data_IF_471702842567
#
_entry.id   IF_471702842567
#
_cell.length_a   1.000
_cell.length_b   1.000
_cell.length_c   1.000
_cell.angle_alpha   90.00
_cell.angle_beta   90.00
_cell.angle_gamma   90.00
#
_symmetry.space_group_name_H-M   'P 1'
#
loop_
_entity.id
_entity.type
_entity.pdbx_description
1 polymer ?
#
# COMPACT_ATOMS: atom_id res chain seq x y z
N UNK A 1 -7.25 8.43 23.25
CA UNK A 1 -6.61 8.34 21.44
C UNK A 1 -5.22 8.33 21.04
N UNK A 2 -4.22 8.57 22.58
CA UNK A 2 -2.66 8.35 22.33
C UNK A 2 -2.31 6.72 22.23
N UNK A 3 -2.80 5.98 23.07
CA UNK A 3 -2.65 4.87 23.30
C UNK A 3 -2.85 3.82 22.44
N UNK A 4 -3.84 3.58 21.22
CA UNK A 4 -4.43 2.31 20.42
C UNK A 4 -4.64 3.44 18.91
N UNK A 5 -3.51 3.74 18.30
CA UNK A 5 -3.99 4.10 17.08
C UNK A 5 -3.86 2.95 16.10
N UNK A 6 -4.40 3.10 14.77
CA UNK A 6 -4.11 1.77 13.77
C UNK A 6 -2.55 1.12 13.33
N UNK A 7 -1.94 1.79 13.55
CA UNK A 7 -0.73 1.70 12.92
C UNK A 7 0.05 1.35 14.19
N UNK A 8 0.11 1.25 15.35
CA UNK A 8 0.47 0.40 16.59
C UNK A 8 -0.15 -0.24 16.55
N UNK A 9 -1.36 -0.72 16.38
CA UNK A 9 -2.08 -1.90 16.69
C UNK A 9 -1.47 -3.31 15.19
N UNK A 10 -1.08 -2.21 14.32
CA UNK A 10 -1.07 -3.24 13.02
C UNK A 10 0.64 -3.86 13.08
N UNK A 11 1.47 -2.62 13.62
CA UNK A 11 2.88 -3.08 13.77
C UNK A 11 3.12 -4.26 15.12
N UNK A 12 2.05 -3.75 16.20
CA UNK A 12 2.10 -5.08 16.99
C UNK A 12 1.68 -6.42 16.95
N UNK A 13 0.59 -6.53 15.87
CA UNK A 13 0.27 -7.60 15.66
C UNK A 13 1.53 -8.09 14.40
N UNK A 14 2.19 -7.67 13.77
CA UNK A 14 3.15 -8.22 13.03
C UNK A 14 4.43 -8.13 13.42
N UNK A 15 4.82 -7.73 15.17
CA UNK A 15 5.34 -8.34 15.88
C UNK A 15 5.37 -9.53 16.23
N UNK A 16 3.74 -9.62 16.97
CA UNK A 16 2.93 -10.68 17.22
C UNK A 16 3.23 -12.06 16.43
N UNK A 17 3.06 -11.43 15.20
CA UNK A 17 2.78 -13.00 14.27
C UNK A 17 4.25 -13.07 13.35
N UNK A 18 5.46 -12.44 14.29
CA UNK A 18 6.63 -13.04 13.83
C UNK A 18 7.00 -13.49 14.80
N UNK A 19 7.01 -13.63 16.31
CA UNK A 19 7.49 -14.09 17.73
C UNK A 19 7.17 -13.19 18.82
N UNK A 20 6.01 -13.52 19.62
CA UNK A 20 5.44 -12.72 21.14
C UNK A 20 6.74 -12.16 21.87
N UNK A 21 7.48 -12.58 22.05
CA UNK A 21 9.21 -12.24 22.88
C UNK A 21 9.73 -10.91 22.03
N UNK A 22 9.14 -10.42 20.97
CA UNK A 22 9.36 -9.44 20.30
C UNK A 22 8.75 -7.96 21.15
N UNK A 23 7.57 -8.41 21.74
CA UNK A 23 6.32 -7.72 22.06
C UNK A 23 6.89 -7.41 23.79
N UNK A 24 6.99 -9.10 24.07
CA UNK A 24 7.22 -9.40 25.77
C UNK A 24 8.55 -10.25 25.81
N UNK A 25 9.56 -9.82 26.18
CA UNK A 25 10.84 -10.92 25.95
C UNK A 25 11.08 -11.58 27.39
N UNK A 26 10.02 -11.64 28.28
CA UNK A 26 9.93 -12.47 29.30
C UNK A 26 8.76 -13.47 28.75
N UNK A 27 8.08 -13.48 27.29
CA UNK A 27 7.11 -14.73 27.48
C UNK A 27 8.47 -15.80 26.85
N UNK A 28 8.03 -16.92 27.21
CA UNK A 28 8.52 -18.34 26.68
C UNK A 28 8.85 -18.34 25.19
N UNK A 29 9.92 -19.28 24.86
CA UNK A 29 10.20 -19.47 23.72
C UNK A 29 9.04 -20.59 23.46
N UNK A 30 7.99 -20.53 21.83
CA UNK A 30 7.68 -21.45 21.30
C UNK A 30 8.35 -22.51 20.21
N UNK A 31 8.58 -23.54 20.54
CA UNK A 31 9.47 -24.15 19.73
C UNK A 31 8.74 -24.72 18.65
N UNK A 32 7.53 -24.46 18.13
CA UNK A 32 6.59 -24.39 17.06
C UNK A 32 6.55 -23.07 16.57
N UNK A 33 7.27 -22.36 16.91
CA UNK A 33 7.52 -20.92 16.28
C UNK A 33 7.99 -20.64 15.00
N UNK A 34 7.72 -19.81 13.83
CA UNK A 34 8.40 -19.85 12.85
C UNK A 34 9.36 -19.41 12.74
N UNK A 35 9.94 -19.08 14.03
CA UNK A 35 11.44 -18.72 14.13
C UNK A 35 12.03 -19.91 14.29
N UNK A 36 11.78 -20.85 14.81
CA UNK A 36 12.44 -22.30 15.29
C UNK A 36 12.39 -22.73 13.66
N UNK A 37 11.22 -22.82 13.12
CA UNK A 37 11.36 -23.82 12.47
C UNK A 37 12.09 -23.33 11.38
N UNK A 38 12.82 -21.95 10.63
CA UNK A 38 13.40 -20.79 10.39
C UNK A 38 15.30 -21.33 10.11
N UNK A 39 15.20 -21.52 11.90
CA UNK A 39 16.31 -22.24 12.09
C UNK A 39 17.19 -23.50 12.05
N UNK A 40 15.72 -24.26 11.83
CA UNK A 40 15.99 -26.08 11.62
C UNK A 40 15.74 -25.99 10.26
N UNK A 41 15.30 -25.17 9.00
CA UNK A 41 15.63 -25.21 7.76
C UNK A 41 17.04 -24.64 7.33
N UNK A 42 17.36 -23.85 8.08
CA UNK A 42 18.82 -23.07 7.93
C UNK A 42 19.82 -24.13 8.26
N UNK A 43 19.96 -24.51 10.03
CA UNK A 43 20.80 -25.82 10.03
C UNK A 43 21.20 -26.55 9.06
N UNK A 44 19.85 -27.40 8.59
CA UNK A 44 19.49 -28.67 7.50
C UNK A 44 20.77 -28.32 6.33
N UNK A 45 19.75 -26.99 5.93
CA UNK A 45 20.76 -26.63 4.74
C UNK A 45 21.78 -26.08 4.66
N UNK A 46 22.44 -25.91 6.13
CA UNK A 46 23.74 -25.82 6.39
C UNK A 46 24.74 -26.90 6.03
N UNK A 47 24.29 -28.08 7.27
CA UNK A 47 24.64 -29.04 7.05
C UNK A 47 25.24 -30.33 5.54
N UNK A 48 23.95 -30.24 5.06
CA UNK A 48 23.87 -30.98 3.58
C UNK A 48 24.93 -29.75 2.54
N UNK A 49 25.14 -28.84 2.67
CA UNK A 49 25.97 -27.77 1.85
C UNK A 49 27.19 -27.38 2.09
N UNK A 50 27.76 -28.48 3.44
CA UNK A 50 29.01 -27.88 4.06
C UNK A 50 30.17 -28.22 2.73
N UNK A 51 30.41 -29.20 2.12
CA UNK A 51 31.24 -29.33 0.57
C UNK A 51 31.53 -28.45 -0.09
N UNK A 52 30.34 -27.86 -0.53
CA UNK A 52 30.35 -26.99 -1.29
C UNK A 52 30.29 -25.42 -0.96
N UNK A 53 30.16 -25.23 0.82
CA UNK A 53 29.96 -24.06 1.66
C UNK A 53 29.05 -23.80 0.56
N UNK A 54 27.96 -23.34 0.66
CA UNK A 54 26.45 -23.34 0.34
C UNK A 54 26.25 -22.04 1.66
N UNK A 55 25.91 -21.08 0.62
CA UNK A 55 25.05 -20.29 1.58
C UNK A 55 23.83 -19.32 1.74
N UNK A 56 23.31 -18.97 2.50
CA UNK A 56 21.59 -18.97 2.63
C UNK A 56 21.73 -17.01 2.98
N UNK A 57 20.37 -16.62 2.32
CA UNK A 57 19.96 -15.21 3.26
C UNK A 57 19.04 -15.43 3.82
N UNK A 58 18.56 -14.41 5.20
CA UNK A 58 17.29 -14.21 6.04
C UNK A 58 16.92 -13.11 5.82
N UNK A 59 15.72 -12.67 5.07
CA UNK A 59 15.15 -11.15 5.07
C UNK A 59 14.22 -11.23 6.85
N UNK A 60 14.51 -10.21 7.20
CA UNK A 60 13.78 -10.13 8.56
C UNK A 60 13.54 -8.35 8.42
N UNK A 61 12.92 -7.57 8.49
CA UNK A 61 12.58 -6.02 8.55
C UNK A 61 12.22 -6.40 9.85
N UNK A 62 11.34 -6.76 10.61
CA UNK A 62 11.07 -6.20 11.98
C UNK A 62 11.84 -6.93 12.89
N UNK A 63 11.78 -5.89 13.83
CA UNK A 63 13.35 -6.03 15.05
C UNK A 63 14.52 -6.11 14.97
N UNK A 64 15.01 -5.32 13.66
CA UNK A 64 16.18 -5.18 13.36
C UNK A 64 17.40 -4.82 14.94
N UNK A 65 18.43 -5.30 14.53
CA UNK A 65 19.23 -4.53 15.55
C UNK A 65 19.59 -3.12 15.42
N UNK A 66 19.89 -2.30 15.81
CA UNK A 66 19.63 -0.78 16.18
C UNK A 66 21.68 -0.78 16.87
N UNK A 67 21.97 -0.28 15.45
CA UNK A 67 23.48 -0.03 15.37
C UNK A 67 23.97 1.12 16.26
N UNK A 68 25.03 0.94 17.30
CA UNK A 68 25.71 1.75 18.00
C UNK A 68 25.72 3.78 17.77
N UNK A 69 25.53 3.41 15.87
CA UNK A 69 25.51 5.02 15.20
C UNK A 69 24.61 5.81 14.91
N UNK A 70 23.25 5.06 15.16
CA UNK A 70 21.93 6.07 14.49
C UNK A 70 22.14 7.57 15.70
N UNK A 71 22.61 7.90 15.92
CA UNK A 71 22.79 9.17 16.73
C UNK A 71 22.88 10.65 16.16
N UNK A 72 23.82 10.20 14.51
CA UNK A 72 24.11 11.51 13.85
C UNK A 72 23.90 11.27 12.50
N UNK A 73 22.90 11.83 11.90
CA UNK A 73 23.45 12.32 10.25
C UNK A 73 22.10 11.41 9.74
N UNK A 74 21.37 12.05 9.76
CA UNK A 74 19.69 12.73 8.34
C UNK A 74 20.87 13.18 6.97
N UNK A 75 20.82 12.23 6.39
CA UNK A 75 21.72 12.46 4.67
C UNK A 75 20.70 11.99 3.76
N UNK A 76 19.61 12.71 3.06
CA UNK A 76 18.60 12.34 2.22
C UNK A 76 19.17 11.25 1.06
N UNK A 77 19.13 10.03 0.83
CA UNK A 77 19.04 9.70 -0.67
C UNK A 77 17.59 9.81 -1.22
N UNK A 78 18.03 10.75 -2.49
CA UNK A 78 16.70 10.72 -3.41
C UNK A 78 17.21 9.91 -4.48
N UNK A 79 15.98 8.72 -4.18
CA UNK A 79 15.23 7.52 -4.90
C UNK A 79 13.82 7.89 -4.77
N UNK A 80 13.32 7.36 -5.60
CA UNK A 80 11.86 7.39 -5.82
C UNK A 80 10.79 6.32 -5.38
N UNK A 81 10.86 6.34 -3.94
CA UNK A 81 10.08 5.45 -3.59
C UNK A 81 9.28 6.44 -2.05
N UNK A 82 7.98 6.49 -1.51
CA UNK A 82 7.43 7.15 -0.98
C UNK A 82 8.33 7.26 0.40
N UNK A 83 8.88 8.48 0.99
CA UNK A 83 9.78 8.12 1.77
C UNK A 83 8.80 8.15 3.20
N UNK A 84 7.25 8.51 2.97
CA UNK A 84 6.23 8.46 3.73
C UNK A 84 6.18 8.03 4.45
N UNK A 85 6.25 6.32 3.98
CA UNK A 85 5.51 5.16 4.91
C UNK A 85 6.92 4.73 5.90
N UNK A 86 8.16 4.64 5.36
CA UNK A 86 8.87 4.35 6.03
C UNK A 86 9.75 5.48 6.70
N UNK A 87 9.15 6.47 6.63
CA UNK A 87 9.43 7.46 7.45
C UNK A 87 8.64 7.78 8.91
N UNK A 88 7.62 6.99 8.45
CA UNK A 88 6.22 7.04 9.43
C UNK A 88 6.01 6.13 10.04
N UNK A 89 6.79 4.74 9.76
CA UNK A 89 7.32 3.54 10.42
C UNK A 89 8.51 3.49 11.06
N UNK A 90 9.26 4.22 10.72
CA UNK A 90 10.77 4.89 11.60
C UNK A 90 10.23 5.65 12.73
N UNK A 91 8.77 6.64 12.72
CA UNK A 91 9.06 7.77 13.28
C UNK A 91 8.08 6.60 14.73
N UNK A 92 6.97 6.04 14.52
CA UNK A 92 5.97 5.53 15.51
C UNK A 92 7.29 4.66 16.30
N UNK A 93 8.42 3.49 15.64
CA UNK A 93 9.75 2.69 16.26
C UNK A 93 9.95 4.02 16.99
N UNK A 94 10.28 5.19 17.19
CA UNK A 94 11.09 6.04 17.40
C UNK A 94 10.23 6.82 19.11
N UNK A 95 9.09 7.16 18.61
CA UNK A 95 7.91 7.68 19.72
C UNK A 95 7.92 6.50 20.67
N UNK A 96 8.38 5.06 20.77
CA UNK A 96 7.50 4.30 21.54
C UNK A 96 8.28 3.27 22.43
N UNK A 97 10.09 3.53 22.14
CA UNK A 97 10.73 2.78 22.89
C UNK A 97 11.54 3.33 23.75
N UNK A 98 11.66 2.87 25.29
CA UNK A 98 12.29 2.78 26.22
C UNK A 98 14.01 2.19 25.41
N UNK A 99 15.63 2.65 26.19
CA UNK A 99 16.29 2.07 25.98
C UNK A 99 16.34 0.91 24.84
N UNK A 100 17.27 0.46 23.94
CA UNK A 100 17.66 -0.67 23.22
C UNK A 100 16.64 -2.14 24.15
N UNK A 101 15.64 -2.44 22.99
CA UNK A 101 15.11 -3.41 23.50
C UNK A 101 15.89 -4.97 23.92
N UNK A 102 16.00 -5.51 25.19
CA UNK A 102 16.37 -6.42 25.33
C UNK A 102 16.82 -7.66 25.02
N UNK A 103 15.90 -7.82 23.58
CA UNK A 103 15.75 -9.19 23.21
C UNK A 103 15.47 -8.73 21.17
N UNK A 104 16.47 -9.08 20.06
CA UNK A 104 16.28 -9.34 18.92
C UNK A 104 16.46 -10.79 18.33
N UNK A 105 15.35 -10.83 17.13
CA UNK A 105 15.10 -12.03 16.82
C UNK A 105 16.41 -12.33 15.97
N UNK A 106 17.36 -11.44 15.27
CA UNK A 106 18.78 -11.50 15.00
C UNK A 106 19.52 -12.60 16.03
N UNK A 107 19.75 -11.74 17.15
CA UNK A 107 20.27 -12.31 18.07
C UNK A 107 20.05 -13.93 18.36
N UNK A 108 18.78 -14.12 18.94
CA UNK A 108 17.93 -14.88 18.48
C UNK A 108 18.06 -16.29 18.05
N UNK A 109 18.05 -16.38 16.71
CA UNK A 109 18.70 -17.05 15.63
C UNK A 109 19.93 -17.44 15.80
N UNK A 110 20.65 -16.40 16.04
CA UNK A 110 22.11 -16.16 15.74
C UNK A 110 22.89 -17.38 16.72
N UNK A 111 22.00 -17.22 18.51
CA UNK A 111 22.69 -17.77 18.73
C UNK A 111 21.71 -19.39 19.18
N UNK A 112 21.43 -19.76 18.68
CA UNK A 112 20.33 -20.64 18.37
C UNK A 112 21.07 -21.71 17.22
N UNK A 113 21.49 -20.96 16.30
CA UNK A 113 21.87 -21.49 15.26
C UNK A 113 23.42 -22.25 16.06
N UNK A 114 24.26 -20.95 16.49
CA UNK A 114 25.65 -21.65 17.42
C UNK A 114 25.74 -22.73 17.86
N UNK A 115 24.35 -22.87 19.27
CA UNK A 115 24.15 -23.61 19.52
C UNK A 115 24.21 -25.06 19.16
N UNK A 116 23.35 -25.10 17.78
CA UNK A 116 23.35 -26.16 16.56
C UNK A 116 24.73 -26.55 15.93
N UNK A 117 26.52 -26.08 16.74
CA UNK A 117 27.36 -26.18 16.27
C UNK A 117 27.43 -25.46 14.74
N UNK A 118 26.92 -24.39 13.98
CA UNK A 118 27.44 -23.14 12.94
C UNK A 118 28.63 -22.51 13.94
N UNK A 119 29.12 -21.87 13.57
CA UNK A 119 30.41 -21.49 13.74
C UNK A 119 29.64 -19.76 13.75
N UNK A 120 30.01 -19.18 14.70
CA UNK A 120 29.77 -17.84 14.50
C UNK A 120 30.19 -16.91 13.66
N UNK A 121 31.25 -16.75 13.08
CA UNK A 121 31.82 -16.37 11.98
C UNK A 121 31.24 -16.74 10.82
N UNK A 122 30.63 -17.66 10.76
CA UNK A 122 29.59 -18.25 9.49
C UNK A 122 28.58 -17.19 9.31
N UNK A 123 28.10 -16.77 10.40
CA UNK A 123 26.44 -16.00 10.78
C UNK A 123 27.01 -15.10 10.29
N UNK A 124 27.00 -13.81 9.83
CA UNK A 124 26.35 -12.61 9.57
C UNK A 124 25.53 -11.37 9.79
N UNK A 125 25.29 -10.35 9.94
CA UNK A 125 24.42 -9.08 9.60
C UNK A 125 24.62 -8.10 8.68
N UNK A 126 23.99 -7.63 8.36
CA UNK A 126 24.23 -6.74 7.22
C UNK A 126 24.48 -5.38 7.62
N UNK A 127 23.59 -4.95 9.09
CA UNK A 127 23.79 -4.06 10.14
C UNK A 127 24.87 -3.87 10.75
N UNK A 128 26.02 -5.09 10.40
CA UNK A 128 27.20 -5.14 11.53
C UNK A 128 28.08 -4.01 9.93
N UNK A 129 27.66 -3.88 9.08
CA UNK A 129 28.55 -3.80 7.50
C UNK A 129 28.66 -1.84 7.35
N UNK A 130 28.40 -0.89 8.32
CA UNK A 130 28.18 0.37 8.23
C UNK A 130 28.73 1.09 7.07
N UNK A 131 29.95 0.97 6.45
CA UNK A 131 30.44 1.57 5.67
C UNK A 131 30.42 0.46 4.14
N UNK A 132 30.43 1.58 2.83
CA UNK A 132 30.55 1.06 1.80
C UNK A 132 32.02 -0.31 1.91
N UNK A 133 32.83 -0.22 2.31
CA UNK A 133 33.68 -0.99 2.13
C UNK A 133 33.66 -2.21 2.87
N UNK A 134 33.06 -1.87 4.09
CA UNK A 134 32.76 -3.01 5.34
C UNK A 134 31.57 -3.84 4.21
N UNK A 135 30.43 -3.35 3.60
CA UNK A 135 29.41 -4.20 2.96
C UNK A 135 30.12 -5.13 1.73
N UNK A 136 30.94 -4.30 1.04
CA UNK A 136 32.07 -4.94 0.13
C UNK A 136 32.94 -6.22 0.55
N UNK A 137 33.51 -5.72 1.63
CA UNK A 137 34.21 -7.31 2.30
C UNK A 137 33.50 -8.17 2.62
N UNK A 138 32.30 -8.19 3.30
CA UNK A 138 31.03 -8.84 4.03
C UNK A 138 30.34 -9.68 3.14
N UNK A 139 30.63 -8.79 1.34
CA UNK A 139 29.97 -9.62 -0.14
C UNK A 139 30.84 -10.72 -0.25
N UNK A 140 32.43 -10.06 -0.59
CA UNK A 140 32.93 -11.24 -1.08
C UNK A 140 33.24 -12.26 0.23
N UNK A 141 33.38 -12.00 1.36
CA UNK A 141 33.21 -13.47 2.68
C UNK A 141 31.62 -14.18 2.46
N UNK A 142 30.55 -13.92 1.56
CA UNK A 142 29.78 -14.61 1.09
C UNK A 142 29.86 -15.12 -0.11
N UNK A 143 29.94 -14.88 -1.20
CA UNK A 143 30.49 -15.27 -2.69
C UNK A 143 31.64 -16.56 -2.00
N UNK A 144 32.64 -16.41 -0.59
CA UNK A 144 33.45 -17.34 -1.18
C UNK A 144 33.68 -18.71 0.15
N UNK A 145 31.95 -18.28 0.44
CA UNK A 145 31.63 -19.54 1.55
C UNK A 145 31.81 -19.19 3.02
N UNK A 146 33.03 -18.14 3.32
CA UNK A 146 32.96 -18.08 4.72
C UNK A 146 31.84 -17.69 5.74
N UNK A 147 31.64 -16.69 5.40
CA UNK A 147 29.78 -16.18 5.50
C UNK A 147 28.99 -17.21 5.08
N UNK A 148 28.04 -18.07 5.56
CA UNK A 148 27.24 -18.77 5.32
C UNK A 148 25.77 -18.34 5.32
N UNK A 149 25.77 -17.79 6.86
CA UNK A 149 24.33 -17.12 6.96
C UNK A 149 24.35 -15.90 6.91
N UNK A 150 23.21 -14.64 5.72
CA UNK A 150 23.87 -13.73 5.89
C UNK A 150 22.16 -13.17 6.07
N UNK A 151 22.19 -12.05 7.37
CA UNK A 151 20.55 -11.96 8.06
C UNK A 151 20.63 -10.84 7.67
N UNK A 152 19.44 -10.26 7.14
CA UNK A 152 19.27 -8.37 7.01
C UNK A 152 17.75 -7.72 7.05
N UNK A 153 17.97 -6.53 6.80
CA UNK A 153 16.27 -6.04 5.94
C UNK A 153 16.22 -6.37 4.66
N UNK A 154 14.87 -5.80 3.93
CA UNK A 154 14.67 -5.49 2.93
C UNK A 154 15.64 -4.49 2.11
N UNK A 155 15.53 -3.22 2.78
CA UNK A 155 16.26 -1.70 2.82
C UNK A 155 17.70 -2.19 2.25
N UNK A 156 18.65 -2.46 3.60
CA UNK A 156 19.72 -3.33 3.43
C UNK A 156 20.56 -4.10 2.60
N UNK A 157 19.64 -5.23 2.53
CA UNK A 157 20.15 -6.26 1.25
C UNK A 157 19.04 -6.12 0.10
N UNK A 158 18.61 -4.60 0.17
CA UNK A 158 17.81 -4.85 -1.20
C UNK A 158 18.67 -4.17 -1.98
N UNK A 159 19.20 -3.07 -1.88
CA UNK A 159 19.98 -2.67 -3.05
C UNK A 159 21.78 -3.30 -3.06
N UNK A 160 21.84 -3.23 -4.53
CA UNK A 160 23.88 -3.36 -4.97
C UNK A 160 24.28 -4.50 -4.69
N UNK A 161 23.17 -4.84 -3.54
CA UNK A 161 24.21 -6.27 -3.24
C UNK A 161 24.32 -7.77 -4.58
N UNK A 162 25.37 -8.52 -4.41
CA UNK A 162 25.86 -9.05 -5.22
C UNK A 162 26.60 -10.43 -4.33
N UNK A 163 25.77 -11.68 -4.29
CA UNK A 163 26.37 -12.84 -3.43
C UNK A 163 25.61 -13.91 -3.48
N UNK A 164 25.01 -14.21 -5.01
CA UNK A 164 24.11 -15.29 -5.32
C UNK A 164 25.18 -16.37 -5.73
N UNK A 165 26.79 -16.52 -6.03
CA UNK A 165 27.40 -17.45 -6.39
C UNK A 165 27.07 -18.88 -5.93
N UNK A 166 27.13 -19.01 -4.22
CA UNK A 166 26.77 -20.33 -3.73
C UNK A 166 25.72 -20.11 -3.39
N UNK A 167 24.54 -19.13 -3.66
CA UNK A 167 23.23 -19.10 -2.59
C UNK A 167 22.08 -20.11 -3.09
N UNK A 168 21.97 -20.74 -2.25
CA UNK A 168 20.70 -22.13 -2.19
C UNK A 168 19.20 -21.49 -1.71
N UNK A 169 19.46 -21.00 -0.97
CA UNK A 169 17.99 -20.88 -0.11
C UNK A 169 18.23 -19.34 0.51
N UNK A 170 16.88 -19.04 0.31
CA UNK A 170 15.94 -17.26 1.29
C UNK A 170 15.30 -17.82 2.17
N UNK A 171 15.26 -17.33 3.01
CA UNK A 171 14.18 -17.15 4.00
C UNK A 171 13.30 -15.96 4.00
N UNK A 172 12.10 -15.80 4.11
CA UNK A 172 11.41 -14.37 3.86
C UNK A 172 10.71 -14.57 5.32
N UNK A 173 11.10 -14.19 6.54
CA UNK A 173 10.89 -14.21 8.01
C UNK A 173 9.23 -13.49 8.26
N UNK A 174 9.41 -12.29 7.38
CA UNK A 174 8.19 -11.10 7.62
C UNK A 174 7.87 -11.35 6.13
N UNK A 175 6.35 -10.51 6.84
CA UNK A 175 6.09 -10.29 5.34
C UNK A 175 6.46 -9.47 4.87
N UNK A 176 6.41 -8.52 3.65
CA UNK A 176 7.02 -6.72 3.40
C UNK A 176 5.37 -6.50 2.71
N UNK A 177 4.98 -4.90 3.06
CA UNK A 177 4.09 -4.33 2.82
C UNK A 177 3.84 -4.66 1.21
N UNK A 178 5.09 -4.66 0.03
CA UNK A 178 4.90 -4.28 -1.10
C UNK A 178 5.27 -5.46 -1.46
N UNK A 179 4.72 -5.90 -2.92
CA UNK A 179 4.54 -7.49 -3.68
C UNK A 179 5.86 -6.76 -4.05
N UNK A 180 6.11 -5.93 -4.54
CA UNK A 180 7.71 -5.27 -5.34
C UNK A 180 8.87 -5.86 -4.92
N UNK A 181 8.54 -5.72 -3.33
CA UNK A 181 10.08 -6.01 -2.23
C UNK A 181 10.15 -7.53 -2.07
N UNK A 182 9.01 -8.68 -2.36
CA UNK A 182 9.53 -10.10 -2.64
C UNK A 182 9.88 -10.30 -3.62
N UNK A 183 9.37 -9.79 -4.68
CA UNK A 183 10.22 -9.95 -6.48
C UNK A 183 11.60 -8.95 -5.99
N UNK A 184 11.72 -8.65 -5.09
CA UNK A 184 13.34 -7.52 -4.54
C UNK A 184 14.05 -8.45 -4.34
N UNK A 185 13.70 -8.99 -3.26
CA UNK A 185 14.13 -10.21 -2.56
C UNK A 185 14.59 -11.14 -3.05
N UNK A 186 13.59 -11.92 -4.01
CA UNK A 186 13.59 -13.53 -4.69
C UNK A 186 14.63 -13.24 -5.57
N UNK A 187 14.83 -11.56 -6.30
CA UNK A 187 15.57 -11.13 -7.43
C UNK A 187 17.21 -11.46 -6.83
N UNK A 188 17.43 -11.79 -5.58
CA UNK A 188 18.82 -11.69 -4.99
C UNK A 188 19.43 -13.35 -5.08
N UNK A 189 18.58 -14.36 -5.10
CA UNK A 189 18.42 -15.47 -5.32
C UNK A 189 18.37 -15.97 -6.59
N UNK A 190 17.20 -15.91 -7.34
CA UNK A 190 17.12 -15.55 -9.23
C UNK A 190 17.79 -15.11 -10.04
N UNK A 191 18.86 -15.38 -9.76
CA UNK A 191 19.95 -14.06 -10.34
C UNK A 191 21.34 -15.27 -11.40
N UNK A 192 21.34 -14.66 -12.77
CA UNK A 192 22.60 -14.49 -13.43
C UNK A 192 23.95 -15.11 -12.87
N UNK A 193 24.45 -16.10 -12.72
CA UNK A 193 25.41 -16.16 -11.88
C UNK A 193 25.80 -16.86 -10.55
N UNK A 194 24.58 -17.71 -10.06
CA UNK A 194 24.52 -18.57 -9.37
C UNK A 194 24.55 -19.81 -9.94
N UNK A 195 25.53 -20.74 -9.03
CA UNK A 195 26.08 -21.86 -9.45
C UNK A 195 25.41 -23.20 -9.55
N UNK A 196 24.10 -22.56 -8.63
CA UNK A 196 23.47 -23.36 -8.36
C UNK A 196 22.27 -23.80 -9.52
N UNK A 197 21.56 -24.72 -9.42
CA UNK A 197 20.66 -25.45 -11.04
C UNK A 197 19.56 -25.16 -10.28
N UNK A 198 19.45 -25.23 -8.70
CA UNK A 198 18.32 -25.21 -7.74
C UNK A 198 18.11 -24.31 -7.15
N UNK A 199 17.12 -23.59 -6.52
CA UNK A 199 17.42 -22.67 -4.95
C UNK A 199 16.11 -22.90 -4.65
N UNK A 200 16.08 -22.40 -3.69
CA UNK A 200 14.90 -22.23 -2.49
C UNK A 200 14.83 -21.36 -1.78
N UNK A 201 13.34 -21.02 -2.01
CA UNK A 201 12.67 -19.87 -1.03
C UNK A 201 11.67 -20.03 -0.23
N UNK A 202 12.24 -19.87 1.05
CA UNK A 202 10.65 -20.25 2.06
C UNK A 202 10.19 -19.12 2.46
N UNK A 203 9.18 -19.18 2.68
CA UNK A 203 7.90 -17.87 3.21
C UNK A 203 7.92 -18.29 4.11
N UNK A 204 7.98 -18.03 5.71
CA UNK A 204 7.46 -18.75 6.47
C UNK A 204 6.01 -17.70 7.66
N UNK A 205 5.00 -17.99 7.52
CA UNK A 205 3.83 -17.88 8.15
C UNK A 205 3.35 -18.21 9.30
N UNK A 206 2.69 -17.36 10.12
CA UNK A 206 2.03 -17.64 11.67
C UNK A 206 0.37 -18.07 11.50
N UNK A 207 -0.08 -19.21 11.16
CA UNK A 207 -1.41 -19.13 10.76
C UNK A 207 -2.77 -18.58 11.69
N UNK A 208 -3.57 -18.07 11.56
CA UNK A 208 -4.53 -17.60 12.57
C UNK A 208 -3.92 -16.59 13.22
N UNK A 209 -2.82 -15.50 12.50
CA UNK A 209 -2.67 -14.40 12.60
C UNK A 209 -2.33 -13.26 11.88
N UNK A 210 -2.07 -12.23 12.38
CA UNK A 210 -2.20 -10.84 11.21
C UNK A 210 -0.80 -10.95 10.32
N UNK A 211 0.13 -12.15 10.38
CA UNK A 211 0.98 -12.36 9.44
C UNK A 211 0.45 -13.50 8.47
N UNK A 212 -0.83 -14.09 8.72
CA UNK A 212 -1.49 -14.70 7.69
C UNK A 212 -2.55 -13.36 6.53
N UNK A 213 -2.67 -12.66 6.89
CA UNK A 213 -3.79 -11.92 6.75
C UNK A 213 -2.60 -11.01 5.86
N UNK A 214 -1.58 -10.63 5.90
CA UNK A 214 -0.62 -9.63 5.19
C UNK A 214 -0.05 -10.61 4.18
N UNK A 215 0.24 -12.18 4.18
CA UNK A 215 0.84 -12.76 3.32
C UNK A 215 -0.03 -12.87 2.10
N UNK A 216 -1.57 -13.28 2.52
CA UNK A 216 -2.58 -13.05 1.57
C UNK A 216 -2.98 -11.90 0.73
N UNK A 217 -2.75 -10.43 1.29
CA UNK A 217 -2.73 -9.38 0.71
C UNK A 217 -1.84 -9.01 0.04
N UNK A 218 -0.78 -9.65 -0.03
CA UNK A 218 0.35 -9.47 -0.86
C UNK A 218 0.30 -10.13 -2.16
N UNK A 219 -0.35 -11.26 -1.65
CA UNK A 219 -0.57 -12.37 -2.86
C UNK A 219 -1.66 -11.64 -3.68
N UNK A 220 -2.20 -11.16 -3.30
CA UNK A 220 -4.10 -10.57 -4.20
C UNK A 220 -2.94 -9.77 -4.69
N UNK A 221 -2.34 -8.63 -4.44
CA UNK A 221 -2.22 -7.25 -4.56
C UNK A 221 -0.83 -7.39 -6.18
N UNK A 222 -0.27 -8.66 -5.85
CA UNK A 222 0.62 -9.39 -6.52
C UNK A 222 0.00 -10.07 -8.06
N UNK A 223 -1.07 -10.71 -7.76
CA UNK A 223 -2.30 -11.41 -8.84
C UNK A 223 -2.91 -10.11 -9.49
N UNK A 224 -3.08 -9.33 -8.94
CA UNK A 224 -3.94 -7.59 -9.78
C UNK A 224 -2.70 -7.22 -11.14
N UNK A 225 -1.25 -6.98 -9.65
CA UNK A 225 -0.24 -6.59 -10.91
C UNK A 225 0.02 -7.38 -12.37
N UNK A 226 -0.30 -8.61 -11.60
CA UNK A 226 0.05 -9.64 -12.82
C UNK A 226 -0.59 -9.45 -14.00
N UNK A 227 -1.78 -9.37 -13.45
CA UNK A 227 -3.13 -9.71 -14.48
C UNK A 227 -3.07 -8.15 -15.36
N UNK A 228 -2.77 -6.89 -14.59
CA UNK A 228 -2.55 -5.68 -15.68
C UNK A 228 -1.44 -5.57 -16.39
N UNK A 229 -0.29 -6.08 -16.29
CA UNK A 229 0.94 -6.00 -16.83
C UNK A 229 0.85 -7.26 -17.77
N UNK A 230 -0.01 -8.45 -17.49
CA UNK A 230 0.49 -9.36 -18.60
C UNK A 230 -0.93 -9.61 -20.10
N UNK A 231 -1.47 -8.65 -19.49
CA UNK A 231 -2.68 -8.20 -20.64
C UNK A 231 -3.67 -9.59 -20.90
N UNK A 232 -3.33 -10.64 -19.91
CA UNK A 232 -4.13 -12.10 -20.66
C UNK A 232 -5.51 -12.45 -20.12
N UNK A 233 -6.37 -11.24 -19.39
CA UNK A 233 -7.24 -10.65 -18.75
C UNK A 233 -8.03 -9.50 -18.53
N UNK A 234 -8.69 -9.12 -19.31
CA UNK A 234 -9.59 -7.62 -19.25
C UNK A 234 -10.70 -7.98 -18.49
N UNK A 235 -10.08 -7.84 -17.38
CA UNK A 235 -11.56 -7.74 -16.12
C UNK A 235 -11.51 -5.88 -16.31
N UNK A 236 -13.03 -5.93 -16.99
CA UNK A 236 -13.22 -4.19 -16.82
C UNK A 236 -13.49 -3.51 -15.07
N UNK A 237 -13.48 -4.19 -14.32
CA UNK A 237 -13.50 -3.76 -12.57
C UNK A 237 -12.80 -4.50 -11.99
N UNK A 238 -11.65 -4.36 -11.04
CA UNK A 238 -10.97 -4.57 -10.40
C UNK A 238 -11.12 -3.69 -8.98
N UNK A 239 -11.72 -4.25 -7.71
CA UNK A 239 -11.91 -3.75 -6.50
C UNK A 239 -10.29 -3.43 -6.55
N UNK A 240 -10.25 -2.17 -6.43
CA UNK A 240 -8.46 -1.71 -5.56
C UNK A 240 -8.68 -2.11 -4.05
N UNK A 241 -7.99 -2.99 -4.44
CA UNK A 241 -7.46 -3.32 -2.83
C UNK A 241 -6.47 -2.80 -2.18
N UNK A 242 -6.04 -1.79 -1.96
CA UNK A 242 -5.55 -0.27 -1.49
C UNK A 242 -6.55 0.43 -1.17
N UNK A 243 -7.64 0.78 -0.61
CA UNK A 243 -8.90 1.10 -0.01
C UNK A 243 -9.35 0.41 1.07
N UNK A 244 -9.32 -0.79 0.94
CA UNK A 244 -9.48 -1.60 2.33
C UNK A 244 -8.63 -1.66 3.55
N UNK A 245 -8.74 -0.68 4.06
CA UNK A 245 -7.99 -0.22 5.31
C UNK A 245 -8.83 -1.06 6.60
N UNK A 246 -8.46 -2.29 6.53
CA UNK A 246 -8.76 -3.03 7.62
C UNK A 246 -8.87 -1.95 8.91
N UNK A 247 -10.26 -2.26 8.96
CA UNK A 247 -11.29 -1.32 10.37
C UNK A 247 -10.71 -2.38 11.12
N UNK A 248 -10.22 -1.11 12.60
CA UNK A 248 -9.52 -1.63 13.87
C UNK A 248 -10.03 -2.92 14.18
N UNK A 249 -11.47 -3.18 13.99
CA UNK A 249 -12.32 -4.63 14.95
C UNK A 249 -11.99 -5.71 13.96
N UNK A 250 -11.52 -5.70 12.41
CA UNK A 250 -10.37 -6.63 11.75
C UNK A 250 -9.66 -7.05 12.12
N UNK A 251 -8.84 -6.15 12.44
CA UNK A 251 -7.29 -6.63 13.18
C UNK A 251 -7.07 -6.86 14.18
N UNK A 252 -7.85 -6.62 15.15
CA UNK A 252 -8.68 -7.06 16.32
C UNK A 252 -8.92 -8.56 16.15
N UNK A 253 -9.68 -8.74 15.54
CA UNK A 253 -10.77 -9.97 14.96
C UNK A 253 -9.53 -11.16 14.88
N UNK A 254 -8.65 -10.82 13.57
CA UNK A 254 -7.81 -10.97 12.85
C UNK A 254 -6.82 -12.01 13.80
N UNK A 255 -6.25 -11.13 15.11
CA UNK A 255 -5.34 -11.18 16.22
C UNK A 255 -6.54 -12.15 17.60
N UNK A 256 -7.13 -12.12 17.35
CA UNK A 256 -7.92 -13.10 18.44
C UNK A 256 -8.13 -14.48 17.63
N UNK A 257 -7.96 -14.84 16.01
CA UNK A 257 -8.47 -16.30 16.18
C UNK A 257 -9.77 -16.44 16.16
N UNK A 258 -10.60 -15.52 16.29
CA UNK A 258 -12.30 -16.19 16.31
C UNK A 258 -12.66 -15.78 14.76
N UNK A 259 -13.21 -16.86 13.99
CA UNK A 259 -13.79 -16.44 12.77
C UNK A 259 -15.10 -15.85 12.97
N UNK A 260 -15.80 -16.28 13.80
CA UNK A 260 -17.31 -15.67 14.17
C UNK A 260 -17.25 -14.04 14.16
N UNK A 261 -15.97 -13.49 14.89
CA UNK A 261 -15.73 -12.43 14.39
C UNK A 261 -15.78 -11.63 13.54
N UNK A 262 -14.91 -12.22 12.45
CA UNK A 262 -15.08 -11.72 11.20
C UNK A 262 -16.02 -11.95 10.78
N UNK A 263 -16.86 -12.99 10.70
CA UNK A 263 -18.30 -13.01 9.74
C UNK A 263 -18.91 -11.59 10.59
N UNK A 264 -19.31 -11.60 11.84
CA UNK A 264 -19.96 -10.48 12.15
C UNK A 264 -19.83 -9.34 11.96
N UNK A 265 -18.07 -8.93 11.72
CA UNK A 265 -17.54 -7.36 11.06
C UNK A 265 -18.26 -7.75 9.59
N UNK A 266 -18.07 -8.80 8.55
CA UNK A 266 -18.69 -9.04 7.48
C UNK A 266 -19.68 -8.42 7.40
N UNK A 267 -21.08 -9.08 8.25
CA UNK A 267 -21.85 -8.55 8.04
C UNK A 267 -22.21 -7.29 8.77
N UNK A 268 -21.20 -6.43 9.61
CA UNK A 268 -21.83 -5.34 10.00
C UNK A 268 -20.94 -4.30 9.10
N UNK A 269 -20.52 -4.60 8.36
CA UNK A 269 -20.26 -3.38 6.61
C UNK A 269 -21.15 -3.90 6.05
N UNK A 270 -22.10 -5.05 5.47
CA UNK A 270 -22.86 -5.44 4.59
C UNK A 270 -24.18 -4.31 5.10
N UNK A 271 -24.30 -4.40 6.32
CA UNK A 271 -25.48 -3.95 6.93
C UNK A 271 -25.38 -2.10 6.94
N UNK A 272 -24.32 -1.80 7.43
CA UNK A 272 -24.15 -0.38 6.99
C UNK A 272 -24.20 0.43 5.34
N UNK A 273 -23.30 -0.71 4.30
CA UNK A 273 -23.60 -0.51 3.13
C UNK A 273 -25.25 -0.42 2.71
N UNK A 274 -25.69 -1.54 3.16
CA UNK A 274 -27.11 -1.30 2.62
C UNK A 274 -27.93 -0.55 3.61
N UNK A 275 -27.75 0.18 4.48
CA UNK A 275 -28.39 1.54 5.50
C UNK A 275 -27.58 2.40 4.50
N UNK A 276 -26.82 3.03 4.13
CA UNK A 276 -26.32 3.81 3.25
C UNK A 276 -27.07 4.34 1.66
N UNK A 277 -27.36 2.69 0.78
CA UNK A 277 -28.51 2.48 -0.21
C UNK A 277 -29.93 3.20 0.04
N UNK A 278 -30.29 2.85 1.22
CA UNK A 278 -31.53 3.01 1.09
C UNK A 278 -31.57 4.51 1.49
N UNK A 279 -30.71 4.96 2.55
CA UNK A 279 -30.50 6.49 2.77
C UNK A 279 -31.08 7.34 1.07
N UNK A 280 -29.91 6.80 0.26
CA UNK A 280 -29.62 7.12 -0.78
C UNK A 280 -30.87 7.26 -1.39
N UNK A 281 -31.59 6.20 -1.83
CA UNK A 281 -32.65 6.18 -2.73
C UNK A 281 -33.68 6.93 -1.95
N UNK A 282 -34.06 6.99 -0.93
CA UNK A 282 -34.58 7.38 -0.10
C UNK A 282 -34.61 9.49 -0.31
N UNK A 283 -33.58 9.91 -0.46
CA UNK A 283 -32.84 10.77 -0.62
C UNK A 283 -33.28 11.37 -2.38
N UNK A 284 -32.82 10.11 -3.59
CA UNK A 284 -33.55 10.65 -4.49
C UNK A 284 -35.12 10.57 -4.62
N UNK A 285 -35.92 9.67 -3.94
CA UNK A 285 -37.44 10.07 -4.36
C UNK A 285 -37.80 11.40 -3.64
N UNK A 286 -37.22 11.61 -2.16
CA UNK A 286 -37.56 13.04 -1.66
C UNK A 286 -37.32 13.88 -3.07
N UNK A 287 -36.26 14.00 -3.29
CA UNK A 287 -36.13 14.78 -4.75
C UNK A 287 -36.66 14.94 -5.51
N UNK A 288 -37.42 13.21 -6.32
CA UNK A 288 -38.12 13.66 -7.79
C UNK A 288 -39.71 14.53 -6.91
N UNK A 289 -40.26 13.72 -5.36
CA UNK A 289 -41.16 14.26 -5.55
C UNK A 289 -41.64 15.35 -5.40
N UNK A 290 -40.34 16.54 -4.60
CA UNK A 290 -39.96 17.54 -4.79
C UNK A 290 -40.21 18.33 -6.29
N UNK A 291 -39.15 18.04 -6.95
CA UNK A 291 -39.82 18.07 -8.59
C UNK A 291 -40.37 18.15 -9.15
N UNK A 292 -41.72 16.65 -8.47
CA UNK A 292 -42.87 17.38 -9.33
C UNK A 292 -43.98 18.17 -8.41
N UNK A 293 -43.72 17.80 -6.85
CA UNK A 293 -44.82 18.39 -6.57
C UNK A 293 -44.61 20.50 -7.00
N UNK A 294 -43.21 20.81 -6.83
CA UNK A 294 -43.02 22.18 -6.89
C UNK A 294 -42.01 22.61 -8.02
N UNK A 295 -41.09 22.22 -8.55
CA UNK A 295 -40.24 22.69 -9.12
C UNK A 295 -40.81 22.67 -10.53
N UNK A 296 -41.65 21.16 -11.09
CA UNK A 296 -41.42 21.22 -12.50
C UNK A 296 -43.16 22.55 -12.84
N UNK A 297 -44.21 22.44 -11.73
CA UNK A 297 -44.96 23.16 -11.87
C UNK A 297 -44.62 24.55 -11.84
N UNK A 298 -44.01 25.01 -11.01
CA UNK A 298 -42.97 26.28 -10.74
C UNK A 298 -42.73 26.72 -12.59
N UNK A 299 -41.94 25.84 -13.40
CA UNK A 299 -41.57 25.67 -14.09
C UNK A 299 -42.18 25.88 -15.55
N UNK A 300 -43.34 24.93 -15.18
CA UNK A 300 -44.84 25.10 -16.27
C UNK A 300 -45.24 26.68 -16.31
N UNK A 301 -45.68 27.04 -14.95
CA UNK A 301 -46.27 28.11 -15.49
C UNK A 301 -45.21 29.64 -15.61
N UNK A 302 -43.72 29.77 -15.14
CA UNK A 302 -42.86 30.44 -16.20
C UNK A 302 -42.86 30.42 -17.74
N UNK A 303 -42.61 29.33 -18.30
CA UNK A 303 -42.75 28.43 -19.13
C UNK A 303 -43.96 29.31 -20.51
N UNK A 304 -45.27 29.05 -19.17
CA UNK A 304 -46.38 29.74 -20.10
C UNK A 304 -46.63 30.84 -20.07
N UNK A 305 -46.09 31.83 -18.95
CA UNK A 305 -45.70 33.34 -19.02
C UNK A 305 -44.72 33.90 -20.47
N UNK A 306 -43.84 32.86 -20.26
CA UNK A 306 -42.99 33.43 -21.44
C UNK A 306 -43.62 33.06 -23.26
N UNK A 307 -44.57 32.05 -23.27
CA UNK A 307 -45.28 31.63 -24.60
C UNK A 307 -46.25 32.63 -24.95
N UNK A 308 -47.12 33.11 -23.86
CA UNK A 308 -47.87 34.25 -23.29
C UNK A 308 -47.30 35.62 -24.22
N UNK A 309 -45.93 35.71 -23.73
CA UNK A 309 -45.62 37.12 -24.11
C UNK A 309 -44.79 36.81 -25.44
N UNK A 310 -44.09 35.40 -25.81
CA UNK A 310 -43.94 35.78 -27.33
C UNK A 310 -44.73 35.71 -28.23
N UNK A 311 -46.59 35.53 -27.89
CA UNK A 311 -47.45 35.25 -28.72
C UNK A 311 -47.77 36.44 -28.94
N UNK A 312 -47.92 37.69 -27.83
CA UNK A 312 -48.33 39.17 -28.34
C UNK A 312 -47.20 39.68 -28.62
N UNK A 313 -46.13 39.27 -28.24
CA UNK A 313 -44.88 40.10 -29.25
C UNK A 313 -44.64 39.65 -31.07
N UNK A 314 -44.69 38.47 -31.52
CA UNK A 314 -45.45 38.14 -32.87
C UNK A 314 -46.72 38.35 -33.25
N UNK A 315 -47.74 38.92 -32.51
CA UNK A 315 -49.23 39.94 -32.56
C UNK A 315 -48.26 40.77 -33.31
N UNK A 316 -47.96 41.81 -32.68
CA UNK A 316 -47.38 43.10 -32.59
C UNK A 316 -46.58 42.83 -34.09
N UNK A 317 -45.45 42.42 -34.17
CA UNK A 317 -44.55 42.18 -35.11
C UNK A 317 -45.75 41.67 -36.84
N UNK A 318 -46.48 41.23 -36.83
CA UNK A 318 -47.28 40.87 -37.43
C UNK A 318 -48.41 42.26 -37.79
N UNK A 319 -48.83 43.13 -37.40
CA UNK A 319 -49.30 44.72 -36.82
C UNK A 319 -48.26 45.61 -37.41
N UNK A 320 -47.23 45.58 -37.26
CA UNK A 320 -46.02 45.92 -37.23
C UNK A 320 -44.94 45.38 -38.26
N UNK A 321 -45.43 45.09 -39.23
CA UNK A 321 -44.28 44.57 -40.25
C UNK A 321 -43.32 45.48 -40.49
N UNK A 322 -41.69 44.95 -40.06
CA UNK A 322 -40.51 45.89 -40.45
C UNK A 322 -40.41 46.03 -42.41
N UNK A 323 -40.25 47.61 -42.00
CA UNK A 323 -40.19 47.45 -43.63
C UNK A 323 -38.68 47.20 -44.19
N UNK A 324 -39.23 46.76 -45.67
CA UNK A 324 -38.50 45.62 -46.71
C UNK A 324 -36.82 46.04 -46.26
N UNK A 325 -36.74 47.53 -46.32
CA UNK A 325 -34.66 48.21 -46.55
C UNK A 325 -34.73 48.01 -44.98
N UNK A 326 -34.99 47.42 -43.67
CA UNK A 326 -34.50 47.18 -42.73
C UNK A 326 -34.42 48.34 -41.70
N UNK A 327 -35.22 49.62 -42.37
CA UNK A 327 -35.22 51.15 -41.67
C UNK A 327 -36.77 51.00 -40.91
N UNK A 328 -36.70 51.35 -39.94
CA UNK A 328 -38.03 52.17 -39.28
C UNK A 328 -38.29 53.50 -39.58
N UNK A 329 -37.71 54.07 -39.96
CA UNK A 329 -37.43 55.90 -39.50
C UNK A 329 -36.57 56.17 -38.58
N UNK A 330 -36.28 57.43 -38.67
CA UNK A 330 -35.69 58.18 -37.22
C UNK A 330 -36.10 59.65 -37.30
N UNK A 331 -35.81 60.15 -36.09
CA UNK A 331 -36.41 61.73 -36.02
C UNK A 331 -34.92 62.33 -36.12
N UNK A 332 -35.11 63.26 -37.19
CA UNK A 332 -34.19 64.07 -36.89
C UNK A 332 -34.37 65.75 -36.72
N UNK A 333 -34.42 66.22 -35.98
CA UNK A 333 -34.59 68.05 -35.63
C UNK A 333 -36.13 68.21 -35.83
N UNK A 334 -37.09 67.11 -35.35
CA UNK A 334 -38.27 67.41 -35.25
C UNK A 334 -38.87 66.93 -36.37
N UNK A 335 -38.12 65.78 -37.45
CA UNK A 335 -38.88 65.93 -38.61
C UNK A 335 -38.60 64.16 -38.80
N UNK A 336 -39.36 63.25 -38.93
CA UNK A 336 -39.69 62.11 -38.80
C UNK A 336 -39.46 61.33 -40.49
N UNK A 337 -38.25 61.14 -41.00
CA UNK A 337 -38.08 60.47 -41.77
C UNK A 337 -38.09 58.90 -42.24
N UNK A 338 -38.65 58.99 -43.16
CA UNK A 338 -39.16 56.84 -43.39
C UNK A 338 -37.63 56.79 -44.67
N UNK A 339 -37.31 57.38 -44.92
CA UNK A 339 -36.51 57.22 -45.54
C UNK A 339 -34.64 56.80 -45.58
N UNK A 340 -34.09 55.82 -45.66
CA UNK A 340 -32.23 55.54 -44.90
C UNK A 340 -31.81 56.58 -44.91
N UNK A 341 -31.79 57.01 -46.71
CA UNK A 341 -30.95 58.19 -47.60
C UNK A 341 -30.85 59.11 -46.86
N UNK A 342 -32.44 59.78 -46.80
CA UNK A 342 -32.76 60.75 -46.99
C UNK A 342 -32.79 61.66 -45.46
N UNK A 343 -32.44 60.29 -44.52
CA UNK A 343 -32.08 60.14 -42.55
C UNK A 343 -30.75 60.48 -42.74
N UNK A 344 -29.85 59.88 -43.43
CA UNK A 344 -28.92 59.70 -43.60
C UNK A 344 -28.10 60.72 -44.14
N UNK A 345 -28.47 61.75 -45.21
CA UNK A 345 -27.95 63.26 -45.21
C UNK A 345 -28.70 64.23 -44.25
N UNK A 346 -29.47 63.87 -43.44
CA UNK A 346 -29.69 64.80 -42.61
C UNK A 346 -29.36 64.65 -41.17
N UNK A 347 -28.53 63.85 -40.61
CA UNK A 347 -27.31 63.66 -39.49
C UNK A 347 -26.09 64.88 -40.09
#
# INVERSE_FOLDING_TARGET
>A
PTEDNMLKITSDGRKLGLDQRVINPDLPDDPNSKVNLCVDNIHRIWQDGQAEKLTQLVFCDLSTPKGKAAQSGRIAAKGTDSPELHALEAAIDAETEPEEPPFTIYDDIREKLVARGIPREQIAFIHEANTEARKKELFAKVRSGQVRVLMGSTFKMGAGMNVQDRLVALHDLDCPWRPGDLEQRSGRIIRQGNRNKEVHIYRYVTESTFDAYLWQTVENKQKFISQIMTSKSPVRSCEDIDEAALSYAEIKALCAGDERIREKMDLDVDVARLRLMKANHQSQQYRLEDNILRHFPAQIEENKGFLSGFEADMKTLEAHPHPKDGFAGMEVKGDFLTDKDNAGAAI
#
